data_IF_513385052947
#
_entry.id   IF_513385052947
#
_cell.length_a   1.000
_cell.length_b   1.000
_cell.length_c   1.000
_cell.angle_alpha   90.00
_cell.angle_beta   90.00
_cell.angle_gamma   90.00
#
_symmetry.space_group_name_H-M   'P 1'
#
loop_
_entity.id
_entity.type
_entity.pdbx_description
1 polymer ?
#
# COMPACT_ATOMS: atom_id res chain seq x y z
N UNK A 1 -8.08 -3.36 -0.62
CA UNK A 1 -6.93 -4.04 0.09
C UNK A 1 -6.44 -2.81 0.59
N UNK A 2 -5.57 -2.96 1.77
CA UNK A 2 -4.87 -2.65 2.44
C UNK A 2 -3.45 -2.42 2.03
N UNK A 3 -2.48 -1.27 2.81
CA UNK A 3 -1.57 -1.55 1.86
C UNK A 3 -0.66 -1.99 3.22
N UNK A 4 1.39 -2.66 2.32
CA UNK A 4 1.73 -3.61 3.72
C UNK A 4 2.36 -2.32 4.31
N UNK A 5 2.16 -2.95 5.95
CA UNK A 5 2.49 -1.98 6.63
C UNK A 5 3.82 -1.55 7.14
N UNK A 6 4.87 -2.33 6.51
CA UNK A 6 6.51 -2.20 6.07
C UNK A 6 6.62 -0.94 5.38
N UNK A 7 5.84 -0.43 4.49
CA UNK A 7 6.14 0.28 4.02
C UNK A 7 5.28 2.18 4.17
N UNK A 8 4.73 2.18 5.07
CA UNK A 8 3.63 2.76 5.11
C UNK A 8 4.29 4.30 6.29
N UNK A 9 4.94 3.84 7.20
CA UNK A 9 5.74 4.52 7.95
C UNK A 9 7.21 5.02 8.01
N UNK A 10 7.31 4.54 7.10
CA UNK A 10 9.35 5.42 6.79
C UNK A 10 8.91 6.25 5.85
N UNK A 11 9.92 7.06 6.17
CA UNK A 11 10.73 8.30 5.43
C UNK A 11 11.84 8.71 5.35
N UNK A 12 12.43 8.22 3.73
CA UNK A 12 13.61 8.70 3.06
C UNK A 12 14.60 9.91 2.72
N UNK A 13 14.99 10.22 3.62
CA UNK A 13 15.99 11.64 3.62
C UNK A 13 16.84 11.11 2.00
N UNK A 14 15.91 11.77 1.22
CA UNK A 14 16.82 11.63 0.09
C UNK A 14 17.46 12.88 -0.90
N UNK A 15 17.48 13.89 -0.02
CA UNK A 15 17.96 15.39 0.16
C UNK A 15 19.48 15.76 0.12
N UNK A 16 20.04 16.80 0.36
CA UNK A 16 20.95 16.49 0.54
C UNK A 16 21.64 17.45 2.46
N UNK A 17 22.57 17.60 2.76
CA UNK A 17 22.67 17.60 4.10
C UNK A 17 22.66 19.06 5.04
N UNK A 18 21.70 19.47 4.00
CA UNK A 18 21.00 21.34 4.69
C UNK A 18 19.62 21.07 4.33
N UNK A 19 18.95 19.69 4.10
CA UNK A 19 17.47 19.49 4.34
C UNK A 19 16.56 19.98 5.50
N UNK A 20 15.62 20.88 5.23
CA UNK A 20 14.80 21.24 6.64
C UNK A 20 14.06 20.45 7.05
N UNK A 21 14.06 19.74 8.50
CA UNK A 21 13.28 19.34 8.85
C UNK A 21 12.59 19.79 9.57
N UNK A 22 11.05 19.36 9.54
CA UNK A 22 9.53 19.86 10.49
C UNK A 22 8.76 19.09 10.50
N UNK A 23 7.77 19.24 10.77
CA UNK A 23 6.29 18.80 11.32
C UNK A 23 5.54 17.19 10.38
N UNK A 24 5.87 18.10 9.01
CA UNK A 24 6.00 16.99 8.12
C UNK A 24 7.08 16.16 7.76
N UNK A 25 8.23 15.56 8.43
CA UNK A 25 9.26 14.33 8.20
C UNK A 25 9.53 14.19 9.73
N UNK A 26 8.53 14.50 10.96
CA UNK A 26 9.12 14.20 12.10
C UNK A 26 7.84 14.06 12.71
N UNK A 27 7.65 12.62 13.84
CA UNK A 27 6.41 12.74 14.85
C UNK A 27 5.54 12.18 14.66
N UNK A 28 4.41 12.24 15.25
CA UNK A 28 3.10 11.22 14.76
C UNK A 28 2.88 11.63 13.10
N UNK A 29 2.36 10.54 12.73
CA UNK A 29 1.55 10.65 10.92
C UNK A 29 0.08 10.78 11.49
N UNK A 30 -0.41 12.01 11.50
CA UNK A 30 -2.04 12.42 11.64
C UNK A 30 -2.90 11.22 10.76
N UNK A 31 -3.79 10.90 12.17
CA UNK A 31 -4.69 10.14 11.93
C UNK A 31 -4.35 8.92 12.03
N UNK A 32 -3.06 8.16 11.78
CA UNK A 32 -2.73 7.07 11.89
C UNK A 32 -1.94 6.39 13.48
N UNK A 33 -1.90 7.36 14.13
CA UNK A 33 -1.43 7.15 15.79
C UNK A 33 -0.23 6.39 15.89
N UNK A 34 0.83 6.36 14.95
CA UNK A 34 2.08 5.89 14.80
C UNK A 34 2.98 7.03 14.27
N UNK A 35 4.16 7.20 14.82
CA UNK A 35 5.20 7.84 14.71
C UNK A 35 6.40 7.52 13.16
N UNK A 36 6.44 8.84 12.59
CA UNK A 36 7.02 8.35 11.34
C UNK A 36 8.73 7.90 11.87
N UNK A 37 9.17 7.12 10.95
CA UNK A 37 10.83 6.29 11.15
C UNK A 37 11.52 7.20 9.85
N UNK A 38 12.55 8.39 10.73
CA UNK A 38 12.78 8.86 9.78
C UNK A 38 14.32 8.37 9.26
N UNK A 39 14.46 7.66 8.07
CA UNK A 39 15.87 6.82 7.54
C UNK A 39 16.79 8.20 7.31
N UNK A 40 17.75 8.53 7.92
CA UNK A 40 18.66 9.82 7.48
C UNK A 40 19.74 9.35 6.06
N UNK A 41 19.70 7.58 6.05
CA UNK A 41 20.76 6.93 5.14
C UNK A 41 20.16 6.15 4.75
N UNK A 42 19.66 6.60 3.55
CA UNK A 42 18.57 5.68 2.45
C UNK A 42 19.41 4.19 2.40
N UNK A 43 20.35 4.86 1.53
CA UNK A 43 21.47 3.92 1.07
C UNK A 43 22.21 2.70 2.21
N UNK A 44 22.61 2.79 3.27
CA UNK A 44 22.67 1.90 4.37
C UNK A 44 21.87 1.28 4.89
N UNK A 45 20.56 1.74 5.39
CA UNK A 45 19.28 1.31 5.56
C UNK A 45 18.91 0.10 4.63
N UNK A 46 18.81 0.27 2.96
CA UNK A 46 18.26 -0.70 1.92
C UNK A 46 19.59 -2.09 2.72
N UNK A 47 20.23 -1.58 2.85
CA UNK A 47 21.42 -2.86 2.56
C UNK A 47 20.94 -3.58 3.88
N UNK A 48 20.99 -2.93 4.83
CA UNK A 48 20.61 -3.61 6.26
C UNK A 48 19.41 -4.30 6.42
N UNK A 49 18.52 -3.78 5.42
CA UNK A 49 17.16 -4.38 5.46
C UNK A 49 16.31 -5.54 4.79
N UNK A 50 17.46 -5.56 3.82
CA UNK A 50 17.04 -6.61 2.38
C UNK A 50 16.10 -5.83 1.73
N UNK A 51 16.35 -4.81 1.49
CA UNK A 51 15.21 -3.83 0.99
C UNK A 51 13.71 -3.77 1.91
N UNK A 52 13.70 -4.18 3.04
CA UNK A 52 12.94 -4.21 4.05
C UNK A 52 12.12 -5.42 4.54
N UNK A 53 12.81 -6.41 3.71
CA UNK A 53 12.47 -7.89 3.78
C UNK A 53 12.72 -8.41 5.21
N UNK A 54 13.79 -8.05 5.89
CA UNK A 54 14.65 -8.24 7.23
C UNK A 54 14.20 -6.66 7.75
N UNK A 55 13.26 -7.15 8.48
CA UNK A 55 13.36 -5.56 9.92
C UNK A 55 13.62 -6.23 11.16
N UNK A 56 14.08 -4.97 11.84
CA UNK A 56 14.60 -5.59 13.19
C UNK A 56 13.62 -5.76 14.22
N UNK A 57 12.49 -5.06 13.92
CA UNK A 57 11.00 -5.69 14.60
C UNK A 57 10.23 -6.16 13.80
N UNK A 58 10.12 -7.77 13.98
CA UNK A 58 9.14 -8.23 13.91
C UNK A 58 7.70 -7.79 13.29
N UNK A 59 7.35 -7.62 12.12
CA UNK A 59 6.22 -6.77 12.20
C UNK A 59 5.11 -8.05 11.68
N UNK A 60 5.60 -9.13 12.00
CA UNK A 60 4.29 -10.58 11.50
C UNK A 60 2.83 -10.44 12.11
N UNK A 61 2.63 -9.56 13.01
CA UNK A 61 1.37 -9.75 13.43
C UNK A 61 0.69 -8.57 12.82
N UNK A 62 1.29 -7.71 11.84
CA UNK A 62 0.26 -6.66 11.66
C UNK A 62 0.05 -7.40 10.42
N UNK A 63 1.16 -7.52 9.40
CA UNK A 63 1.16 -8.21 8.24
C UNK A 63 0.22 -9.35 7.89
N UNK A 64 -0.28 -10.81 9.16
CA UNK A 64 -1.31 -11.19 9.39
C UNK A 64 -2.66 -10.99 9.50
N UNK A 65 -2.92 -9.73 9.99
CA UNK A 65 -3.75 -9.17 10.43
C UNK A 65 -4.17 -8.10 8.85
N UNK A 66 -3.40 -7.48 8.54
CA UNK A 66 -3.48 -6.83 7.13
C UNK A 66 -3.77 -7.44 6.45
N UNK A 67 -3.33 -8.77 6.10
CA UNK A 67 -3.76 -10.45 4.85
C UNK A 67 -5.86 -10.93 5.33
N UNK A 68 -5.43 -10.58 6.68
CA UNK A 68 -6.89 -11.38 6.82
C UNK A 68 -8.07 -10.18 6.53
N UNK A 69 -7.62 -8.90 6.69
CA UNK A 69 -8.30 -7.50 6.46
C UNK A 69 -8.73 -7.67 4.69
N UNK A 70 -7.48 -7.91 4.21
CA UNK A 70 -7.59 -8.05 2.79
C UNK A 70 -8.69 -8.95 2.12
N UNK A 71 -8.41 -10.27 3.27
CA UNK A 71 -9.12 -11.23 2.29
C UNK A 71 -10.75 -10.75 2.63
N UNK A 72 -10.77 -10.15 3.57
CA UNK A 72 -12.49 -9.66 4.36
C UNK A 72 -13.06 -8.56 3.53
N UNK A 73 -12.19 -8.02 3.17
CA UNK A 73 -12.31 -6.79 1.74
C UNK A 73 -13.17 -7.42 0.48
N UNK A 74 -12.00 -7.79 0.04
CA UNK A 74 -11.82 -9.00 -1.03
C UNK A 74 -12.91 -9.96 -1.71
N UNK A 75 -13.92 -10.15 -0.40
CA UNK A 75 -14.89 -11.16 -0.88
C UNK A 75 -16.10 -10.15 -0.40
N UNK A 76 -16.27 -9.24 0.25
CA UNK A 76 -17.37 -8.12 0.29
C UNK A 76 -17.48 -7.34 -1.13
N UNK A 77 -16.15 -6.76 -1.39
CA UNK A 77 -15.79 -6.20 -2.67
C UNK A 77 -16.55 -7.11 -3.99
N UNK A 78 -16.24 -8.00 -3.86
CA UNK A 78 -16.23 -9.07 -4.95
C UNK A 78 -17.80 -9.42 -4.90
N UNK A 79 -18.56 -9.82 -4.02
CA UNK A 79 -20.42 -9.36 -3.84
C UNK A 79 -20.96 -8.53 -4.34
N UNK A 80 -20.42 -7.09 -4.02
CA UNK A 80 -21.11 -6.00 -4.44
C UNK A 80 -20.99 -5.78 -5.73
N UNK A 81 -19.67 -6.03 -6.47
CA UNK A 81 -19.56 -6.17 -8.00
C UNK A 81 -20.24 -7.29 -8.50
N UNK A 82 -20.50 -8.48 -8.26
CA UNK A 82 -21.40 -9.36 -8.37
C UNK A 82 -22.65 -9.12 -8.57
N UNK A 83 -22.92 -8.42 -7.46
CA UNK A 83 -24.90 -7.89 -7.69
C UNK A 83 -25.12 -6.91 -8.20
N UNK A 84 -24.27 -5.47 -8.43
CA UNK A 84 -24.36 -4.63 -9.54
C UNK A 84 -23.93 -4.78 -10.60
N UNK A 85 -23.46 -6.03 -11.30
CA UNK A 85 -23.38 -6.98 -12.77
C UNK A 85 -24.45 -7.15 -13.34
N UNK A 86 -24.75 -6.63 -14.60
CA UNK A 86 -25.67 -7.22 -15.52
C UNK A 86 -25.53 -8.87 -15.82
N UNK A 87 -26.52 -9.46 -15.66
CA UNK A 87 -26.23 -10.98 -16.74
C UNK A 87 -26.28 -10.60 -17.73
N UNK A 88 -24.86 -11.15 -18.31
CA UNK A 88 -24.87 -11.43 -19.87
C UNK A 88 -23.03 -10.55 -19.79
N UNK A 89 -22.18 -10.77 -21.36
CA UNK A 89 -21.38 -10.51 -21.56
C UNK A 89 -21.28 -9.30 -21.79
N UNK A 90 -20.91 -8.70 -20.51
CA UNK A 90 -20.19 -7.20 -20.62
C UNK A 90 -18.99 -6.74 -21.96
N UNK A 91 -19.39 -6.25 -23.00
CA UNK A 91 -18.33 -5.70 -23.74
C UNK A 91 -17.87 -4.61 -23.74
N UNK A 92 -16.86 -4.34 -23.63
CA UNK A 92 -16.53 -2.85 -23.72
C UNK A 92 -16.36 -2.01 -25.13
N UNK A 93 -16.69 -2.33 -26.14
CA UNK A 93 -16.37 -2.47 -27.62
C UNK A 93 -17.11 -2.89 -28.94
N UNK A 94 -18.20 -1.53 -29.77
CA UNK A 94 -18.96 -2.69 -30.51
C UNK A 94 -19.09 -3.08 -31.76
N UNK A 95 -17.45 -3.67 -31.86
CA UNK A 95 -16.65 -4.60 -33.08
C UNK A 95 -17.63 -5.90 -33.59
N UNK A 96 -18.54 -5.95 -32.32
CA UNK A 96 -19.11 -7.69 -32.59
C UNK A 96 -20.64 -7.03 -33.73
N UNK A 97 -20.98 -5.81 -33.53
CA UNK A 97 -22.06 -5.26 -34.39
C UNK A 97 -22.07 -5.32 -35.80
N UNK A 98 -20.83 -4.86 -36.10
CA UNK A 98 -20.15 -4.53 -37.29
C UNK A 98 -20.20 -5.54 -38.31
N UNK A 99 -20.36 -6.58 -38.07
CA UNK A 99 -19.86 -8.12 -39.28
C UNK A 99 -21.84 -8.40 -39.72
N UNK A 100 -22.85 -7.48 -39.68
CA UNK A 100 -23.82 -7.71 -40.74
C UNK A 100 -23.40 -6.53 -42.09
N UNK A 101 -23.28 -7.04 -42.93
CA UNK A 101 -23.62 -6.45 -44.25
C UNK A 101 -22.91 -7.09 -45.33
#
# INVERSE_FOLDING_TARGET
MQHDPRFTQQYFKLSPDKSARGPWNQGEIPGMGKDLDYIENPLQHVKDTKGLSELPEPMEKELEETEQLNQHLSKEKSQEVKKAEQEGIIQWSDYAKTKEQ
#
